data_IF_915949436174
#
_entry.id   IF_915949436174
#
_cell.length_a   1.000
_cell.length_b   1.000
_cell.length_c   1.000
_cell.angle_alpha   90.00
_cell.angle_beta   90.00
_cell.angle_gamma   90.00
#
_symmetry.space_group_name_H-M   'P 1'
#
loop_
_entity.id
_entity.type
_entity.pdbx_description
1 polymer ?
#
# COMPACT_ATOMS: atom_id res chain seq x y z
N UNK A 1 -15.56 6.19 -2.89
CA UNK A 1 -16.32 7.20 -2.72
C UNK A 1 -15.78 8.49 -3.96
N UNK A 2 -17.09 8.94 -4.51
CA UNK A 2 -16.52 9.91 -5.02
C UNK A 2 -16.46 11.30 -4.76
N UNK A 3 -15.12 12.10 -4.95
CA UNK A 3 -15.63 13.47 -4.70
C UNK A 3 -15.00 14.40 -5.98
N UNK A 4 -15.32 15.58 -5.82
CA UNK A 4 -15.28 16.57 -6.60
C UNK A 4 -14.01 16.99 -6.28
N UNK A 5 -12.81 17.03 -6.56
CA UNK A 5 -11.38 17.83 -6.83
C UNK A 5 -11.90 19.53 -6.85
N UNK A 6 -12.07 20.05 -7.38
CA UNK A 6 -12.41 20.95 -7.41
C UNK A 6 -14.15 21.87 -7.50
N UNK A 7 -14.67 21.72 -6.15
CA UNK A 7 -16.21 22.28 -5.80
C UNK A 7 -16.50 23.27 -6.33
N UNK A 8 -15.54 24.41 -6.40
CA UNK A 8 -15.83 25.59 -6.78
C UNK A 8 -15.91 25.98 -8.08
N UNK A 9 -15.16 25.14 -8.44
CA UNK A 9 -15.34 25.35 -10.69
C UNK A 9 -16.84 25.20 -10.91
N UNK A 10 -17.54 24.49 -10.25
CA UNK A 10 -19.07 24.32 -10.50
C UNK A 10 -19.59 25.40 -10.25
N UNK A 11 -18.97 26.19 -8.92
CA UNK A 11 -19.85 27.65 -8.59
C UNK A 11 -19.31 28.61 -9.83
N UNK A 12 -18.47 28.48 -10.56
CA UNK A 12 -18.11 29.78 -11.26
C UNK A 12 -18.43 29.50 -12.22
N UNK A 13 -18.65 28.02 -13.12
CA UNK A 13 -19.47 27.59 -13.97
C UNK A 13 -20.77 28.06 -13.94
N UNK A 14 -21.12 27.55 -12.81
CA UNK A 14 -22.87 28.16 -12.88
C UNK A 14 -22.68 29.59 -12.90
N UNK A 15 -22.11 30.86 -12.48
CA UNK A 15 -21.93 32.10 -12.81
C UNK A 15 -21.72 32.55 -13.81
N UNK A 16 -20.83 32.01 -14.39
CA UNK A 16 -20.82 32.68 -15.89
C UNK A 16 -21.75 32.13 -16.62
N UNK A 17 -22.35 30.87 -16.86
CA UNK A 17 -23.86 30.59 -17.65
C UNK A 17 -24.67 31.71 -17.00
N UNK A 18 -25.35 32.03 -15.84
CA UNK A 18 -26.49 33.06 -15.30
C UNK A 18 -25.34 34.68 -16.17
N UNK A 19 -24.56 34.92 -15.50
CA UNK A 19 -23.95 35.84 -16.54
C UNK A 19 -24.53 36.31 -18.10
N UNK A 20 -23.99 34.95 -18.90
CA UNK A 20 -24.09 34.85 -20.20
C UNK A 20 -25.76 35.42 -20.41
N UNK A 21 -26.69 34.18 -19.52
CA UNK A 21 -28.22 34.52 -19.88
C UNK A 21 -28.79 36.36 -19.31
N UNK A 22 -27.89 36.73 -18.14
CA UNK A 22 -28.10 38.11 -18.08
C UNK A 22 -27.88 39.06 -19.25
N UNK A 23 -26.80 38.76 -19.89
CA UNK A 23 -26.10 39.64 -21.11
C UNK A 23 -27.18 39.45 -21.96
N UNK A 24 -27.43 38.29 -22.71
CA UNK A 24 -28.33 38.34 -23.50
C UNK A 24 -29.90 39.05 -23.47
N UNK A 25 -29.94 38.58 -22.31
CA UNK A 25 -31.71 39.65 -21.32
C UNK A 25 -31.05 40.82 -22.06
N UNK A 26 -30.24 41.67 -21.48
CA UNK A 26 -29.94 42.88 -21.45
C UNK A 26 -29.74 43.67 -23.01
N UNK A 27 -29.25 42.87 -23.76
CA UNK A 27 -28.74 42.84 -25.77
C UNK A 27 -30.41 42.79 -26.09
N UNK A 28 -31.19 41.96 -25.85
CA UNK A 28 -33.02 41.99 -26.33
C UNK A 28 -33.60 43.28 -25.75
N UNK A 29 -33.71 43.38 -24.28
CA UNK A 29 -34.09 44.44 -24.04
C UNK A 29 -33.95 45.51 -24.98
N UNK A 30 -32.41 46.17 -24.72
CA UNK A 30 -31.93 47.21 -25.71
C UNK A 30 -33.08 46.76 -27.23
N UNK A 31 -32.58 45.70 -27.84
CA UNK A 31 -33.07 45.77 -29.25
C UNK A 31 -34.57 46.09 -29.04
N UNK A 32 -35.92 45.78 -28.24
CA UNK A 32 -37.08 45.66 -27.70
C UNK A 32 -37.64 47.19 -27.48
N UNK A 33 -36.39 48.52 -26.98
CA UNK A 33 -36.60 49.58 -26.66
C UNK A 33 -35.92 50.18 -27.52
N UNK A 34 -35.82 49.98 -28.11
CA UNK A 34 -35.46 50.82 -29.64
C UNK A 34 -36.52 50.88 -30.67
N UNK A 35 -37.63 50.81 -30.66
CA UNK A 35 -38.50 50.49 -31.78
C UNK A 35 -40.16 51.11 -31.62
N UNK A 36 -40.44 52.14 -32.37
CA UNK A 36 -41.47 52.77 -31.50
C UNK A 36 -42.32 52.06 -31.79
N UNK A 37 -43.47 51.58 -30.89
CA UNK A 37 -44.92 50.89 -30.91
C UNK A 37 -45.22 51.54 -32.05
N UNK A 38 -45.43 51.22 -33.45
CA UNK A 38 -46.42 51.00 -34.40
C UNK A 38 -47.05 49.77 -34.21
N UNK A 39 -48.85 49.58 -33.86
CA UNK A 39 -49.74 48.67 -34.41
C UNK A 39 -49.50 48.41 -35.95
N UNK A 40 -48.58 47.88 -36.11
CA UNK A 40 -47.92 47.18 -37.22
C UNK A 40 -49.12 45.72 -37.01
N UNK A 41 -49.70 45.04 -38.03
CA UNK A 41 -50.46 43.74 -38.16
C UNK A 41 -49.69 42.72 -37.87
N UNK A 42 -49.67 41.84 -36.98
CA UNK A 42 -48.84 41.26 -35.52
C UNK A 42 -49.23 39.42 -37.00
N UNK A 43 -48.61 38.78 -36.82
CA UNK A 43 -48.62 37.68 -37.46
C UNK A 43 -49.19 36.59 -36.16
N UNK A 44 -49.00 37.18 -35.06
CA UNK A 44 -49.97 36.27 -33.87
C UNK A 44 -51.53 36.25 -34.53
N UNK A 45 -52.01 37.73 -35.15
CA UNK A 45 -53.34 37.92 -35.13
C UNK A 45 -53.93 36.80 -36.53
N UNK A 46 -52.47 36.25 -37.85
CA UNK A 46 -53.04 35.69 -38.53
C UNK A 46 -52.97 33.97 -38.46
N UNK A 47 -51.97 33.96 -37.06
CA UNK A 47 -51.91 32.74 -36.75
C UNK A 47 -53.18 32.20 -35.61
N UNK A 48 -54.44 32.80 -35.57
CA UNK A 48 -55.47 32.48 -34.65
C UNK A 48 -56.55 31.43 -35.68
N UNK A 49 -55.83 30.99 -36.77
CA UNK A 49 -57.06 29.77 -37.03
C UNK A 49 -56.40 28.39 -36.02
N UNK A 50 -57.26 27.42 -36.14
CA UNK A 50 -57.38 25.98 -35.29
C UNK A 50 -55.99 25.66 -35.52
N UNK A 51 -55.29 25.19 -36.45
CA UNK A 51 -54.16 24.94 -36.82
C UNK A 51 -52.72 25.79 -36.90
N UNK A 52 -52.93 26.80 -36.93
CA UNK A 52 -52.10 27.94 -36.86
C UNK A 52 -51.42 27.88 -35.55
N UNK A 53 -52.75 28.08 -34.67
CA UNK A 53 -52.81 28.17 -33.22
C UNK A 53 -51.88 26.53 -32.76
N UNK A 54 -52.49 25.46 -32.95
CA UNK A 54 -51.35 23.94 -32.74
C UNK A 54 -50.38 24.15 -33.05
N UNK A 55 -50.03 24.51 -34.44
CA UNK A 55 -48.48 24.94 -34.40
C UNK A 55 -47.88 25.53 -33.60
N UNK A 56 -48.15 26.32 -33.62
CA UNK A 56 -47.37 27.18 -32.37
C UNK A 56 -47.63 26.90 -30.91
N UNK A 57 -48.52 26.10 -30.35
CA UNK A 57 -48.12 25.02 -29.03
C UNK A 57 -47.11 23.99 -29.13
N UNK A 58 -47.31 23.54 -30.57
CA UNK A 58 -45.95 22.50 -30.90
C UNK A 58 -44.74 23.10 -31.06
N UNK A 59 -44.71 23.94 -31.64
CA UNK A 59 -43.22 25.10 -31.75
C UNK A 59 -43.06 25.40 -30.24
N UNK A 60 -43.82 26.09 -29.28
CA UNK A 60 -43.19 26.48 -27.83
C UNK A 60 -42.80 24.97 -27.20
N UNK A 61 -43.82 24.08 -27.58
CA UNK A 61 -43.94 22.65 -26.56
C UNK A 61 -41.81 22.43 -26.79
N UNK A 62 -41.56 22.11 -28.36
CA UNK A 62 -40.76 21.61 -29.12
C UNK A 62 -39.61 22.65 -28.57
N UNK A 63 -39.81 24.60 -28.24
CA UNK A 63 -38.69 25.44 -28.33
C UNK A 63 -38.31 25.42 -26.53
N UNK A 64 -39.80 24.68 -25.47
CA UNK A 64 -39.09 24.68 -24.07
C UNK A 64 -38.39 23.53 -24.18
N UNK A 65 -38.77 22.15 -24.66
CA UNK A 65 -38.25 21.34 -24.39
C UNK A 65 -36.06 21.16 -25.11
N UNK A 66 -36.51 21.76 -25.95
CA UNK A 66 -34.85 22.06 -26.43
C UNK A 66 -34.19 23.12 -25.40
N UNK A 67 -34.86 23.72 -24.66
CA UNK A 67 -34.55 24.81 -23.75
C UNK A 67 -34.04 23.72 -22.54
N UNK A 68 -34.93 23.19 -22.18
CA UNK A 68 -35.02 21.39 -20.91
C UNK A 68 -33.52 21.20 -21.43
N UNK A 69 -33.69 20.25 -22.25
CA UNK A 69 -32.14 19.67 -22.61
C UNK A 69 -30.57 20.46 -22.81
N UNK A 70 -30.53 21.66 -23.31
CA UNK A 70 -29.44 22.58 -23.31
C UNK A 70 -29.04 22.92 -21.61
N UNK A 71 -30.39 23.23 -20.74
CA UNK A 71 -30.00 23.54 -19.43
C UNK A 71 -29.06 22.24 -18.92
N UNK A 72 -29.86 21.16 -19.32
CA UNK A 72 -29.45 19.68 -18.49
C UNK A 72 -28.05 19.25 -18.92
N UNK A 73 -27.34 19.57 -20.18
CA UNK A 73 -26.43 19.61 -20.33
C UNK A 73 -25.64 20.14 -19.98
N UNK A 74 -25.99 21.42 -19.67
CA UNK A 74 -25.35 22.33 -19.24
C UNK A 74 -24.45 21.61 -17.47
N UNK A 75 -25.54 21.60 -16.87
CA UNK A 75 -25.35 21.24 -15.61
C UNK A 75 -24.27 20.12 -15.34
N UNK A 76 -24.63 18.84 -16.41
CA UNK A 76 -23.69 17.60 -16.52
C UNK A 76 -22.44 18.28 -16.96
N UNK A 77 -22.13 19.30 -17.81
CA UNK A 77 -20.77 19.52 -18.43
C UNK A 77 -19.93 20.21 -17.38
N UNK A 78 -20.94 20.96 -15.99
CA UNK A 78 -20.61 21.58 -15.03
C UNK A 78 -20.33 20.87 -14.03
N UNK A 79 -20.98 19.96 -13.46
CA UNK A 79 -20.51 18.18 -13.12
C UNK A 79 -19.09 17.84 -13.50
N UNK A 80 -19.20 17.29 -14.69
CA UNK A 80 -17.68 16.98 -15.29
C UNK A 80 -16.23 18.10 -15.21
N UNK A 81 -16.80 19.22 -14.89
CA UNK A 81 -15.28 20.24 -14.87
C UNK A 81 -15.05 20.36 -13.14
N UNK A 82 -16.46 19.92 -12.39
CA UNK A 82 -15.66 19.93 -10.88
C UNK A 82 -14.95 18.30 -10.93
N UNK A 83 -14.05 17.88 -11.84
CA UNK A 83 -13.30 16.56 -11.89
C UNK A 83 -13.79 15.72 -11.24
N UNK A 84 -14.89 14.73 -11.22
CA UNK A 84 -15.58 13.90 -10.73
C UNK A 84 -14.66 12.58 -10.52
N UNK A 85 -13.75 12.75 -9.54
CA UNK A 85 -12.50 11.46 -9.01
C UNK A 85 -12.94 10.74 -7.99
N UNK A 86 -12.53 9.92 -8.77
CA UNK A 86 -12.19 8.63 -7.68
C UNK A 86 -10.87 8.40 -6.27
N UNK A 87 -10.85 8.33 -5.14
CA UNK A 87 -9.54 7.92 -5.13
C UNK A 87 -9.80 5.85 -5.26
N UNK A 88 -8.22 5.75 -6.00
CA UNK A 88 -8.14 4.23 -6.55
C UNK A 88 -7.66 3.79 -5.45
N UNK A 89 -8.52 3.17 -4.85
CA UNK A 89 -7.75 2.12 -3.64
C UNK A 89 -7.41 1.12 -4.05
N UNK A 90 -6.75 0.95 -5.03
CA UNK A 90 -6.98 -0.74 -6.00
C UNK A 90 -5.58 -0.91 -6.49
N UNK A 91 -5.01 -1.36 -5.75
CA UNK A 91 -3.92 -2.13 -6.02
C UNK A 91 -2.40 -1.70 -6.43
N UNK A 92 -1.83 -0.61 -6.03
CA UNK A 92 -0.83 0.12 -6.65
C UNK A 92 0.03 -0.41 -4.72
N UNK A 93 0.02 -1.16 -4.28
CA UNK A 93 0.87 -1.25 -3.24
C UNK A 93 1.98 -1.77 -3.53
N UNK A 94 2.43 -0.24 -3.89
CA UNK A 94 4.10 -0.39 -4.00
C UNK A 94 4.82 -0.11 -2.35
N UNK A 95 4.72 -1.73 -2.07
CA UNK A 95 5.06 -2.19 -0.26
C UNK A 95 6.83 -1.86 -0.83
N UNK A 96 6.77 -0.45 -0.29
CA UNK A 96 8.20 -0.21 -0.25
C UNK A 96 8.52 0.20 1.06
N UNK A 97 9.12 -1.45 1.46
CA UNK A 97 9.26 -1.98 2.51
C UNK A 97 10.98 -2.69 2.33
N UNK A 98 11.74 -2.63 3.16
CA UNK A 98 12.88 -3.52 3.13
C UNK A 98 12.62 -4.59 4.51
N UNK A 99 12.80 -6.06 4.51
CA UNK A 99 12.82 -7.07 5.60
C UNK A 99 13.59 -7.61 5.52
N UNK A 100 14.36 -7.76 6.70
CA UNK A 100 15.79 -8.67 6.81
C UNK A 100 15.04 -9.81 8.04
N UNK A 101 15.27 -10.87 7.56
CA UNK A 101 15.04 -12.10 8.19
C UNK A 101 16.40 -12.17 8.92
N UNK A 102 16.40 -12.35 10.15
CA UNK A 102 17.31 -12.66 11.17
C UNK A 102 17.89 -14.28 12.19
N UNK A 103 18.31 -15.13 12.08
CA UNK A 103 18.26 -16.38 11.94
C UNK A 103 19.48 -16.87 12.74
N UNK A 104 19.20 -16.83 14.18
CA UNK A 104 20.09 -17.48 15.13
C UNK A 104 20.31 -19.13 14.98
N UNK A 105 21.61 -19.31 14.26
CA UNK A 105 22.08 -20.69 14.29
C UNK A 105 23.31 -21.26 15.41
N UNK A 106 22.54 -20.72 16.30
CA UNK A 106 23.95 -21.44 17.36
C UNK A 106 23.20 -22.89 18.07
N UNK A 107 24.20 -23.22 18.67
CA UNK A 107 23.46 -24.80 18.63
C UNK A 107 22.44 -25.34 19.84
N UNK A 108 21.61 -23.88 20.66
CA UNK A 108 20.46 -23.97 21.21
C UNK A 108 19.49 -24.03 20.41
N UNK A 109 19.73 -23.41 19.41
CA UNK A 109 18.29 -22.75 18.22
C UNK A 109 18.17 -23.53 17.09
N UNK A 110 19.31 -24.27 17.03
CA UNK A 110 19.73 -25.39 15.55
C UNK A 110 18.66 -26.25 15.46
N UNK A 111 18.06 -26.79 16.29
CA UNK A 111 17.00 -27.55 16.26
C UNK A 111 15.86 -27.33 15.72
N UNK A 112 15.49 -26.03 16.03
CA UNK A 112 14.08 -25.19 15.89
C UNK A 112 14.51 -24.10 15.04
N UNK A 113 15.38 -24.60 14.15
CA UNK A 113 15.95 -23.33 12.73
C UNK A 113 14.95 -23.67 11.41
N UNK A 114 14.27 -25.27 11.33
CA UNK A 114 13.71 -25.89 10.62
C UNK A 114 12.44 -25.18 10.93
N UNK A 115 11.35 -24.68 11.58
CA UNK A 115 10.22 -24.72 11.75
C UNK A 115 9.98 -22.73 11.48
N UNK A 116 11.26 -22.26 12.52
CA UNK A 116 11.78 -20.93 11.90
C UNK A 116 11.67 -20.33 10.18
N UNK A 117 12.78 -21.23 9.40
CA UNK A 117 12.31 -20.95 8.16
C UNK A 117 11.33 -21.52 7.58
N UNK A 118 10.61 -22.46 7.86
CA UNK A 118 8.83 -22.99 7.33
C UNK A 118 8.13 -21.35 7.56
N UNK A 119 8.51 -21.13 8.67
CA UNK A 119 7.57 -19.25 8.85
C UNK A 119 7.97 -18.55 8.24
N UNK A 120 9.38 -18.32 8.00
CA UNK A 120 9.55 -17.11 6.79
C UNK A 120 9.16 -17.93 5.59
N UNK A 121 9.06 -19.01 4.78
CA UNK A 121 8.78 -19.77 3.78
C UNK A 121 7.30 -18.74 3.72
N UNK A 122 6.32 -18.89 4.71
CA UNK A 122 4.98 -18.95 4.51
C UNK A 122 4.88 -17.26 4.97
N UNK A 123 5.71 -16.39 5.56
CA UNK A 123 5.64 -15.09 5.61
C UNK A 123 6.15 -14.69 3.70
N UNK A 124 6.71 -15.01 3.08
CA UNK A 124 7.41 -14.42 1.90
C UNK A 124 6.61 -14.60 0.78
N UNK A 125 5.54 -15.95 0.81
CA UNK A 125 4.38 -16.15 0.03
C UNK A 125 3.05 -15.01 0.32
N UNK A 126 3.18 -14.67 1.46
CA UNK A 126 2.38 -13.14 1.38
C UNK A 126 2.97 -12.16 1.05
N UNK A 127 4.32 -11.58 1.02
CA UNK A 127 4.71 -10.21 0.43
C UNK A 127 4.93 -9.69 -1.15
N UNK A 128 4.36 -8.81 -1.38
CA UNK A 128 4.22 -8.48 -2.68
C UNK A 128 4.89 -6.84 -2.76
N UNK A 129 5.99 -6.87 -3.18
CA UNK A 129 6.53 -5.63 -3.54
C UNK A 129 8.05 -4.60 -2.48
N UNK A 130 7.69 -5.67 -1.43
CA UNK A 130 8.58 -5.92 -0.56
C UNK A 130 10.19 -6.68 -0.93
N UNK A 131 11.07 -5.86 -0.31
CA UNK A 131 12.68 -6.23 -0.47
C UNK A 131 12.97 -7.13 0.54
N UNK A 132 13.35 -8.63 0.78
CA UNK A 132 13.62 -9.67 1.95
C UNK A 132 15.28 -9.73 1.48
N UNK A 133 15.26 -9.70 2.96
CA UNK A 133 17.41 -10.47 2.77
C UNK A 133 17.68 -11.40 3.60
N UNK A 134 18.26 -12.68 4.01
CA UNK A 134 18.21 -13.56 5.01
C UNK A 134 20.03 -12.90 5.76
N UNK A 135 19.65 -13.11 6.66
CA UNK A 135 21.42 -13.22 7.34
C UNK A 135 21.19 -14.40 8.67
N UNK A 136 22.37 -14.83 8.70
CA UNK A 136 22.10 -15.92 9.99
C UNK A 136 23.53 -15.35 10.75
N UNK A 137 23.52 -15.64 12.15
CA UNK A 137 24.82 -15.36 12.74
C UNK A 137 24.53 -16.64 13.95
N UNK A 138 25.98 -16.40 14.78
CA UNK A 138 25.88 -17.36 15.72
C UNK A 138 27.44 -16.59 16.43
N UNK A 139 28.51 -16.71 16.36
CA UNK A 139 29.73 -16.31 16.72
C UNK A 139 30.19 -14.74 15.95
N UNK A 140 29.92 -14.97 14.50
CA UNK A 140 30.03 -13.96 13.73
C UNK A 140 28.57 -13.72 12.63
N UNK A 141 28.62 -13.10 12.06
CA UNK A 141 26.93 -12.74 10.72
C UNK A 141 27.70 -13.20 9.56
N UNK A 142 26.69 -14.22 8.71
CA UNK A 142 26.57 -14.46 7.28
C UNK A 142 25.38 -13.95 6.76
N UNK A 143 25.80 -13.42 5.97
CA UNK A 143 24.46 -13.13 4.28
C UNK A 143 24.13 -14.04 3.70
N UNK A 144 22.96 -14.96 4.34
CA UNK A 144 22.68 -16.31 3.11
C UNK A 144 22.57 -15.56 1.66
N UNK A 145 21.51 -14.46 1.25
CA UNK A 145 20.90 -13.58 0.31
C UNK A 145 21.17 -12.21 0.73
N UNK A 146 21.41 -11.21 -0.13
CA UNK A 146 20.99 -9.71 0.19
C UNK A 146 20.19 -9.42 -0.12
N UNK A 147 19.58 -8.31 0.42
CA UNK A 147 17.95 -7.84 0.45
C UNK A 147 17.28 -7.54 -1.10
N UNK A 148 16.46 -8.18 -1.62
CA UNK A 148 16.43 -8.68 -2.96
C UNK A 148 14.75 -8.78 -3.11
N UNK A 149 14.03 -8.40 -4.41
CA UNK A 149 12.66 -8.49 -4.69
C UNK A 149 12.43 -9.78 -5.38
N UNK A 150 13.34 -10.66 -5.88
CA UNK A 150 12.99 -11.97 -6.61
C UNK A 150 13.06 -12.90 -5.43
N UNK A 151 11.73 -12.63 -4.62
CA UNK A 151 10.98 -14.22 -4.21
C UNK A 151 11.21 -15.08 -5.03
N UNK A 152 11.52 -15.66 -5.91
CA UNK A 152 11.38 -17.25 -6.77
C UNK A 152 12.81 -17.49 -5.78
N UNK A 153 14.09 -16.75 -6.37
CA UNK A 153 15.11 -17.16 -5.65
C UNK A 153 15.19 -17.06 -4.05
N UNK A 154 15.07 -16.03 -3.33
CA UNK A 154 14.41 -16.39 -1.86
C UNK A 154 14.03 -17.06 -1.06
N UNK A 155 12.75 -18.02 -2.13
CA UNK A 155 12.29 -19.11 -1.91
C UNK A 155 13.14 -20.59 -1.63
N UNK A 156 13.83 -20.53 -3.08
CA UNK A 156 14.63 -21.61 -2.96
C UNK A 156 15.71 -21.56 -1.93
N UNK A 157 16.29 -20.38 -1.60
CA UNK A 157 16.76 -21.12 -0.39
C UNK A 157 16.50 -20.76 0.55
N UNK A 158 15.58 -20.69 1.13
CA UNK A 158 15.15 -20.95 2.28
C UNK A 158 14.60 -22.59 2.19
N UNK A 159 13.85 -22.80 0.86
CA UNK A 159 13.53 -24.07 0.43
C UNK A 159 15.27 -25.42 0.90
N UNK A 160 15.75 -24.35 0.42
CA UNK A 160 17.21 -25.15 0.45
C UNK A 160 17.75 -25.43 1.81
N UNK A 161 17.74 -24.15 2.84
CA UNK A 161 18.06 -24.37 4.26
C UNK A 161 16.81 -25.15 5.08
N UNK A 162 15.86 -25.40 4.22
CA UNK A 162 15.22 -25.90 5.16
C UNK A 162 15.06 -27.84 4.98
N UNK A 163 15.62 -28.02 3.44
CA UNK A 163 15.89 -29.29 3.21
C UNK A 163 17.20 -30.00 4.07
N UNK A 164 18.01 -28.78 3.98
CA UNK A 164 19.40 -29.16 4.94
C UNK A 164 19.09 -29.16 6.47
N UNK A 165 18.56 -28.75 7.20
CA UNK A 165 18.02 -28.44 8.22
C UNK A 165 17.00 -29.53 9.14
N UNK A 166 16.16 -29.84 8.26
CA UNK A 166 15.26 -31.45 8.61
C UNK A 166 16.16 -32.34 9.30
N UNK A 167 17.48 -32.66 8.72
CA UNK A 167 17.96 -33.57 9.45
C UNK A 167 18.92 -33.48 10.99
N UNK A 168 18.65 -32.25 11.53
CA UNK A 168 19.54 -31.70 12.74
C UNK A 168 18.40 -31.18 14.02
N UNK A 169 16.95 -31.83 13.70
CA UNK A 169 16.40 -31.40 14.62
C UNK A 169 16.53 -32.32 16.17
N UNK A 170 17.24 -33.50 15.92
CA UNK A 170 17.05 -34.44 16.87
C UNK A 170 18.66 -35.16 16.82
N UNK A 171 18.74 -35.16 17.63
CA UNK A 171 20.22 -36.74 18.32
C UNK A 171 20.05 -37.38 17.15
N UNK A 172 18.64 -38.06 17.21
CA UNK A 172 19.16 -39.86 16.34
C UNK A 172 18.88 -39.47 15.21
N UNK A 173 18.43 -37.86 14.59
CA UNK A 173 18.78 -37.56 13.47
C UNK A 173 20.11 -37.30 12.93
N UNK A 174 20.97 -36.77 13.66
CA UNK A 174 21.95 -36.15 13.72
C UNK A 174 23.24 -37.66 13.21
N UNK A 175 22.78 -38.10 14.39
CA UNK A 175 23.12 -39.99 14.47
C UNK A 175 23.05 -40.95 12.68
N UNK A 176 21.96 -40.22 12.35
CA UNK A 176 21.63 -41.01 10.86
C UNK A 176 22.33 -40.78 9.64
N UNK A 177 22.80 -39.16 10.24
CA UNK A 177 23.20 -38.32 8.77
C UNK A 177 24.65 -38.73 8.12
N UNK A 178 24.40 -38.92 6.90
CA UNK A 178 25.71 -39.40 6.06
C UNK A 178 27.01 -38.29 6.55
N UNK A 179 27.59 -38.61 6.26
CA UNK A 179 29.35 -37.86 6.37
C UNK A 179 28.87 -36.66 5.14
N UNK A 180 28.01 -36.82 3.96
CA UNK A 180 27.93 -35.72 3.10
C UNK A 180 26.99 -35.02 3.91
N UNK A 181 25.90 -34.91 4.28
CA UNK A 181 24.94 -34.69 4.98
C UNK A 181 25.25 -33.41 5.97
N UNK A 182 26.40 -34.17 6.49
CA UNK A 182 26.77 -33.43 7.92
C UNK A 182 28.05 -32.13 7.08
N UNK A 183 28.59 -32.39 5.99
CA UNK A 183 29.80 -32.02 5.57
C UNK A 183 28.91 -30.50 4.62
N UNK A 184 27.66 -30.82 4.46
CA UNK A 184 26.36 -29.41 3.71
C UNK A 184 26.28 -28.54 4.96
N UNK A 185 25.68 -29.10 6.07
CA UNK A 185 25.34 -28.70 7.23
C UNK A 185 26.32 -27.24 8.22
N UNK A 186 27.44 -28.44 7.67
CA UNK A 186 28.85 -27.59 8.19
C UNK A 186 29.33 -26.34 7.16
N UNK A 187 28.85 -26.51 5.67
CA UNK A 187 29.44 -25.16 4.77
C UNK A 187 28.39 -24.34 4.75
N UNK A 188 27.09 -24.73 5.19
CA UNK A 188 26.11 -23.89 5.30
C UNK A 188 26.14 -23.02 6.64
N UNK A 189 26.52 -23.49 7.29
CA UNK A 189 26.93 -22.54 8.79
C UNK A 189 27.93 -22.11 8.95
N UNK A 190 29.23 -22.64 7.52
CA UNK A 190 30.58 -21.50 7.44
C UNK A 190 30.42 -20.67 7.67
N UNK A 191 31.27 -19.46 8.41
CA UNK A 191 31.54 -17.82 8.64
C UNK A 191 30.42 -17.52 9.47
N UNK A 192 29.54 -18.21 10.43
CA UNK A 192 28.87 -17.97 11.42
C UNK A 192 29.76 -18.53 12.68
N UNK A 193 30.88 -19.32 12.47
CA UNK A 193 31.76 -19.94 13.78
C UNK A 193 32.63 -19.00 13.72
N UNK A 194 33.23 -17.94 13.62
CA UNK A 194 34.58 -17.45 13.64
C UNK A 194 35.79 -17.33 15.05
N UNK A 195 34.41 -17.07 15.51
CA UNK A 195 34.80 -17.05 16.83
C UNK A 195 35.02 -18.29 18.01
N UNK A 196 36.06 -18.35 18.60
CA UNK A 196 36.09 -19.24 19.66
C UNK A 196 35.71 -18.77 20.93
N UNK A 197 34.93 -19.65 21.53
CA UNK A 197 34.36 -19.59 22.70
C UNK A 197 32.92 -18.59 23.00
N UNK A 198 32.81 -17.94 22.10
CA UNK A 198 31.87 -17.11 21.94
C UNK A 198 30.68 -18.06 21.14
N UNK A 199 29.32 -17.90 21.56
CA UNK A 199 28.32 -18.55 20.86
C UNK A 199 26.90 -17.53 20.63
N UNK A 200 25.54 -17.79 19.99
CA UNK A 200 24.67 -16.86 20.29
C UNK A 200 24.81 -15.28 20.32
N UNK A 201 25.70 -14.41 19.94
CA UNK A 201 26.02 -13.39 20.04
C UNK A 201 24.91 -12.00 19.17
N UNK A 202 23.75 -12.51 20.14
CA UNK A 202 22.50 -12.11 19.20
C UNK A 202 22.47 -10.53 19.52
N UNK A 203 22.97 -9.64 20.24
CA UNK A 203 23.07 -7.92 20.12
C UNK A 203 23.70 -7.73 18.68
N UNK A 204 25.24 -8.49 18.29
CA UNK A 204 25.99 -8.15 17.52
C UNK A 204 25.54 -8.75 16.34
N UNK A 205 24.66 -9.86 16.30
CA UNK A 205 23.96 -10.38 15.22
C UNK A 205 22.80 -9.22 14.97
N UNK A 206 21.76 -9.00 15.40
CA UNK A 206 20.94 -7.94 15.09
C UNK A 206 21.20 -6.48 14.30
N UNK A 207 22.77 -6.38 14.91
CA UNK A 207 23.47 -5.01 14.65
C UNK A 207 23.73 -5.33 13.25
N UNK A 208 24.57 -6.60 13.05
CA UNK A 208 25.35 -6.78 11.96
C UNK A 208 23.76 -7.26 10.23
N UNK A 209 23.27 -8.04 11.06
CA UNK A 209 21.49 -7.48 10.44
C UNK A 209 20.86 -6.40 10.13
N UNK A 210 21.10 -5.39 11.09
CA UNK A 210 20.69 -4.04 10.67
C UNK A 210 21.48 -3.42 9.40
N UNK A 211 22.75 -3.70 9.44
CA UNK A 211 23.69 -2.96 8.67
C UNK A 211 23.11 -3.26 7.14
N UNK A 212 22.54 -4.55 6.72
CA UNK A 212 21.97 -4.98 5.35
C UNK A 212 20.71 -4.13 5.36
N UNK A 213 20.21 -3.02 5.90
CA UNK A 213 19.47 -2.24 5.56
C UNK A 213 19.91 -0.84 5.20
N UNK A 214 19.50 -0.47 3.96
CA UNK A 214 19.87 1.45 3.69
C UNK A 214 19.49 2.03 4.84
N UNK A 215 20.57 3.06 5.36
CA UNK A 215 20.26 4.41 5.92
C UNK A 215 20.84 3.70 7.74
N UNK A 216 21.13 2.52 8.26
CA UNK A 216 21.69 2.05 8.91
C UNK A 216 23.05 2.68 9.31
N UNK A 217 23.89 2.21 8.15
CA UNK A 217 25.49 2.17 8.08
C UNK A 217 25.77 3.53 7.65
N UNK A 218 25.60 4.38 6.16
CA UNK A 218 26.32 4.94 5.82
C UNK A 218 25.28 6.29 5.35
N UNK A 219 23.88 6.75 5.99
CA UNK A 219 23.14 7.67 5.73
C UNK A 219 22.51 6.92 4.76
N UNK A 220 20.76 6.98 4.76
CA UNK A 220 19.80 6.76 3.29
C UNK A 220 20.37 8.08 2.66
N UNK A 221 20.21 7.59 1.15
CA UNK A 221 19.56 8.49 0.43
C UNK A 221 18.16 8.91 0.86
N UNK A 222 17.24 10.31 -0.33
CA UNK A 222 15.89 10.17 0.15
C UNK A 222 15.06 9.43 -0.54
N UNK A 223 15.23 8.15 -1.08
CA UNK A 223 14.73 7.27 -1.10
C UNK A 223 15.37 5.65 -0.91
N UNK A 224 15.72 6.37 -0.03
CA UNK A 224 16.19 4.75 1.19
C UNK A 224 15.34 5.67 2.66
N UNK A 225 15.40 6.82 2.65
CA UNK A 225 13.97 7.43 3.50
C UNK A 225 12.56 7.31 3.33
N UNK A 226 12.17 6.90 2.33
CA UNK A 226 11.14 6.44 1.67
C UNK A 226 10.37 4.64 1.98
N UNK A 227 11.86 4.00 2.49
CA UNK A 227 11.29 2.91 2.58
C UNK A 227 11.06 2.54 4.15
N UNK A 228 10.02 1.71 4.67
CA UNK A 228 10.13 1.48 5.50
C UNK A 228 10.79 0.33 5.69
N UNK A 229 11.55 0.09 7.18
CA UNK A 229 12.40 -0.82 7.54
C UNK A 229 12.35 -1.76 8.95
N UNK A 230 11.82 -3.10 8.43
CA UNK A 230 11.55 -3.87 9.56
C UNK A 230 12.85 -5.42 9.20
N UNK A 231 13.42 -5.76 10.75
CA UNK A 231 13.99 -7.31 11.26
C UNK A 231 12.94 -8.11 12.20
N UNK A 232 13.16 -9.45 11.42
CA UNK A 232 12.01 -10.39 12.34
C UNK A 232 13.36 -11.02 12.50
N UNK A 233 14.05 -10.72 13.94
CA UNK A 233 14.92 -11.60 14.66
C UNK A 233 14.48 -12.83 15.68
N UNK A 234 14.78 -14.33 15.21
CA UNK A 234 14.86 -15.41 15.32
C UNK A 234 15.63 -16.19 16.18
N UNK A 235 15.49 -16.10 17.72
CA UNK A 235 16.53 -16.55 18.84
C UNK A 235 16.11 -17.06 20.04
N UNK A 236 16.31 -17.86 21.22
CA UNK A 236 16.20 -18.15 22.34
C UNK A 236 16.73 -17.02 23.33
N UNK A 237 17.33 -15.97 23.00
CA UNK A 237 17.84 -14.91 23.81
C UNK A 237 18.94 -15.36 24.58
N UNK A 238 18.90 -16.74 24.68
CA UNK A 238 20.50 -17.09 25.40
C UNK A 238 22.05 -16.88 24.92
N UNK A 239 22.61 -15.69 25.58
CA UNK A 239 23.78 -16.01 25.22
C UNK A 239 24.83 -16.35 25.68
N UNK A 240 25.70 -16.65 25.11
CA UNK A 240 26.75 -17.40 25.65
C UNK A 240 27.98 -17.04 24.81
N UNK A 241 28.64 -15.37 25.86
CA UNK A 241 29.94 -15.06 25.57
C UNK A 241 30.33 -13.63 25.48
N UNK A 242 30.79 -12.88 25.24
CA UNK A 242 31.04 -11.46 25.39
C UNK A 242 30.29 -11.09 24.16
N UNK A 243 29.41 -10.14 24.19
CA UNK A 243 28.93 -9.15 22.86
C UNK A 243 29.34 -7.88 22.88
N UNK A 244 29.49 -7.68 21.86
CA UNK A 244 29.85 -6.04 21.65
C UNK A 244 28.78 -5.33 21.88
N UNK A 245 27.40 -5.71 21.52
CA UNK A 245 26.69 -4.70 22.05
C UNK A 245 25.73 -5.90 22.31
N UNK A 246 24.75 -5.35 23.77
CA UNK A 246 23.72 -6.06 24.11
C UNK A 246 22.79 -5.96 23.06
N UNK A 247 21.42 -6.96 23.55
CA UNK A 247 20.06 -6.99 22.83
C UNK A 247 19.64 -5.56 22.90
N UNK A 248 19.59 -5.07 24.34
CA UNK A 248 18.59 -3.86 24.62
C UNK A 248 19.49 -2.68 23.62
N UNK A 249 20.77 -2.46 23.79
CA UNK A 249 21.45 -1.60 22.77
C UNK A 249 21.35 -2.03 21.34
N UNK A 250 21.21 -2.98 20.65
CA UNK A 250 21.25 -3.04 19.35
C UNK A 250 19.31 -2.61 19.06
N UNK A 251 18.98 -2.90 19.46
CA UNK A 251 17.13 -2.39 19.57
C UNK A 251 17.11 -0.89 19.72
N UNK A 252 18.51 -0.51 20.99
CA UNK A 252 18.04 1.37 20.74
C UNK A 252 19.27 1.85 19.89
N UNK A 253 19.80 0.88 18.63
CA UNK A 253 20.40 1.80 17.79
C UNK A 253 19.13 1.65 16.25
N UNK A 254 18.50 0.22 16.24
CA UNK A 254 17.60 -0.62 15.34
C UNK A 254 16.59 1.44 15.29
N UNK A 255 16.41 1.32 16.39
CA UNK A 255 15.01 2.24 16.39
C UNK A 255 15.34 3.64 16.24
N UNK A 256 16.70 4.22 16.66
CA UNK A 256 16.92 5.35 16.38
C UNK A 256 17.29 5.23 14.55
N UNK A 257 17.51 4.37 14.25
CA UNK A 257 17.69 4.18 12.38
C UNK A 257 15.68 4.23 12.09
N UNK A 258 14.77 3.84 12.93
CA UNK A 258 13.51 3.82 12.50
C UNK A 258 13.39 2.37 12.12
N UNK A 259 14.51 1.34 12.55
CA UNK A 259 13.70 0.06 11.54
C UNK A 259 13.31 -0.48 12.97
N UNK A 260 12.45 -1.05 12.91
CA UNK A 260 11.31 -1.91 13.63
C UNK A 260 11.80 -3.21 13.72
N UNK A 261 11.91 -4.08 15.35
CA UNK A 261 12.72 -5.46 15.10
C UNK A 261 10.82 -6.42 15.68
N UNK A 262 10.97 -7.23 15.54
CA UNK A 262 9.92 -8.45 15.58
C UNK A 262 10.40 -9.51 16.05
N UNK A 263 10.38 -10.05 16.96
CA UNK A 263 10.89 -11.26 18.07
C UNK A 263 9.93 -12.73 17.47
N UNK A 264 11.03 -13.71 17.33
CA UNK A 264 10.39 -14.76 17.39
C UNK A 264 11.06 -15.41 17.86
N UNK A 265 10.89 -16.26 19.07
CA UNK A 265 11.31 -16.99 20.44
C UNK A 265 11.97 -18.67 19.24
N UNK A 266 12.93 -19.08 19.27
CA UNK A 266 13.18 -20.48 18.38
C UNK A 266 14.01 -21.21 19.79
N UNK A 267 13.47 -22.10 20.17
CA UNK A 267 13.45 -22.62 20.90
C UNK A 267 11.89 -23.50 21.89
N UNK A 268 12.73 -24.52 22.82
CA UNK A 268 11.72 -25.26 23.56
C UNK A 268 10.77 -24.58 23.76
N UNK A 269 9.31 -25.30 23.95
CA UNK A 269 8.29 -24.61 24.83
C UNK A 269 8.10 -24.62 26.30
N UNK A 270 8.83 -25.38 26.65
CA UNK A 270 9.39 -25.38 28.21
C UNK A 270 10.00 -24.04 28.41
N UNK A 271 10.86 -23.49 27.74
CA UNK A 271 11.57 -22.21 27.99
C UNK A 271 10.48 -20.74 27.40
N UNK A 272 9.60 -20.99 27.18
CA UNK A 272 8.70 -19.60 26.89
C UNK A 272 8.39 -19.06 27.57
N UNK A 273 8.58 -19.09 29.47
CA UNK A 273 8.52 -18.46 30.67
C UNK A 273 9.84 -18.06 31.03
N UNK A 274 10.85 -18.77 30.37
CA UNK A 274 12.22 -18.51 31.06
C UNK A 274 12.48 -16.95 31.26
N UNK A 275 13.28 -16.53 31.70
CA UNK A 275 13.75 -15.31 32.50
C UNK A 275 14.52 -14.35 31.15
N UNK A 276 15.33 -15.21 30.50
CA UNK A 276 15.75 -14.72 29.15
C UNK A 276 14.68 -14.66 27.93
N UNK A 277 13.47 -15.61 27.54
CA UNK A 277 12.55 -15.16 27.10
C UNK A 277 11.36 -13.61 27.61
N UNK A 278 11.24 -13.70 28.45
CA UNK A 278 10.63 -12.38 29.14
C UNK A 278 11.47 -11.20 28.80
N UNK A 279 12.58 -11.40 29.48
CA UNK A 279 13.44 -10.18 29.38
C UNK A 279 13.33 -10.07 27.19
N UNK A 280 13.38 -10.80 26.45
CA UNK A 280 13.32 -10.67 25.44
C UNK A 280 11.98 -10.15 24.69
N UNK A 281 11.00 -10.52 25.13
CA UNK A 281 9.52 -10.20 24.98
C UNK A 281 9.13 -8.46 25.73
N UNK A 282 10.07 -8.13 26.73
CA UNK A 282 9.81 -6.93 27.17
C UNK A 282 11.07 -6.24 26.11
N UNK A 283 12.10 -6.51 25.93
CA UNK A 283 12.53 -5.45 25.33
C UNK A 283 11.48 -5.40 23.60
N UNK A 284 11.79 -6.26 23.25
CA UNK A 284 11.24 -6.11 22.00
C UNK A 284 9.71 -5.01 21.78
N UNK A 285 8.73 -5.67 22.78
CA UNK A 285 7.59 -4.93 22.64
C UNK A 285 8.13 -3.03 23.29
N UNK A 286 8.99 -2.98 23.92
CA UNK A 286 9.06 -1.63 24.67
C UNK A 286 9.45 -0.74 23.29
N UNK A 287 10.18 -1.32 22.35
CA UNK A 287 10.58 -1.01 21.22
C UNK A 287 9.83 -0.80 19.91
N UNK A 288 8.40 -1.05 20.59
CA UNK A 288 7.43 -1.62 19.59
C UNK A 288 7.44 -2.39 18.37
N UNK A 289 7.83 -3.36 18.23
CA UNK A 289 7.98 -4.58 17.99
C UNK A 289 7.12 -5.58 18.70
N UNK A 290 6.89 -6.53 17.49
CA UNK A 290 5.90 -7.96 18.05
C UNK A 290 6.18 -9.07 18.24
N UNK A 291 6.80 -9.56 19.90
CA UNK A 291 7.32 -11.14 20.14
C UNK A 291 6.15 -12.02 19.78
N UNK A 292 6.80 -13.19 19.12
CA UNK A 292 5.85 -14.17 19.37
C UNK A 292 6.30 -15.72 19.45
N UNK A 293 5.78 -16.24 20.24
CA UNK A 293 6.14 -17.91 20.47
C UNK A 293 5.96 -18.60 19.17
N UNK A 294 7.25 -19.43 18.90
CA UNK A 294 6.95 -20.70 17.66
C UNK A 294 5.97 -21.45 18.08
N UNK A 295 5.48 -22.04 19.33
CA UNK A 295 5.03 -23.17 19.90
C UNK A 295 3.26 -22.74 19.65
N UNK A 296 3.02 -21.28 19.26
CA UNK A 296 1.49 -21.14 19.20
C UNK A 296 0.84 -21.18 17.69
N UNK A 297 1.90 -21.70 16.94
CA UNK A 297 0.93 -22.51 15.29
C UNK A 297 0.27 -21.27 14.60
N UNK A 298 -0.56 -20.27 15.14
CA UNK A 298 -1.59 -19.13 14.91
C UNK A 298 -0.84 -18.08 14.97
N UNK A 299 0.50 -17.97 15.38
CA UNK A 299 0.91 -16.34 15.35
C UNK A 299 2.07 -15.86 14.11
N UNK A 300 2.20 -16.72 13.34
CA UNK A 300 2.85 -16.22 11.94
C UNK A 300 1.95 -15.45 11.16
N UNK A 301 0.22 -15.77 11.65
CA UNK A 301 -0.63 -14.68 10.60
C UNK A 301 -0.99 -13.56 11.46
N UNK A 302 -0.75 -13.53 12.91
CA UNK A 302 -0.39 -12.48 13.40
C UNK A 302 0.52 -11.30 12.84
N UNK A 303 1.72 -11.81 13.08
CA UNK A 303 2.43 -11.60 12.83
C UNK A 303 2.49 -10.55 10.98
N UNK A 304 2.26 -11.23 10.29
CA UNK A 304 1.77 -11.35 8.82
C UNK A 304 0.76 -9.92 8.86
N UNK A 305 -0.33 -10.27 9.75
CA UNK A 305 -1.20 -9.25 9.74
C UNK A 305 -0.66 -7.75 10.96
N UNK A 306 0.12 -8.20 11.58
CA UNK A 306 1.08 -6.62 12.59
C UNK A 306 1.84 -6.22 11.73
N UNK A 307 2.48 -6.69 10.48
CA UNK A 307 3.58 -5.72 9.83
C UNK A 307 2.23 -5.41 8.71
N UNK A 308 1.33 -5.52 8.50
CA UNK A 308 0.20 -5.51 7.22
C UNK A 308 -0.15 -4.41 7.83
N UNK A 309 -0.86 -4.48 9.28
CA UNK A 309 -1.33 -3.11 9.52
C UNK A 309 -0.83 -2.10 9.85
N UNK A 310 0.44 -2.04 9.79
CA UNK A 310 1.61 -1.29 10.31
C UNK A 310 1.72 -0.70 8.85
N UNK A 311 1.51 -0.96 7.92
CA UNK A 311 1.72 -0.44 6.81
C UNK A 311 0.45 0.27 6.30
N UNK A 312 -1.01 -0.06 6.85
CA UNK A 312 -2.37 0.98 6.79
C UNK A 312 -2.07 2.23 7.25
N UNK A 313 -1.27 2.25 8.60
CA UNK A 313 -1.67 3.37 9.14
C UNK A 313 -0.49 4.39 8.61
N UNK A 314 0.73 4.23 8.32
CA UNK A 314 1.89 4.89 7.50
C UNK A 314 1.21 5.30 6.08
N UNK A 315 0.47 4.75 5.40
CA UNK A 315 -0.08 4.99 3.87
C UNK A 315 -1.30 5.62 4.18
N UNK A 316 -2.30 5.77 5.60
CA UNK A 316 -3.38 6.81 5.17
C UNK A 316 -2.92 8.30 5.44
N UNK A 317 -1.58 8.54 5.50
CA UNK A 317 -0.99 9.86 5.90
C UNK A 317 -0.44 10.28 4.40
N UNK A 318 -0.29 9.11 3.94
CA UNK A 318 0.61 9.38 2.00
C UNK A 318 -0.27 9.01 1.24
N UNK A 319 -1.40 8.67 1.38
CA UNK A 319 -2.83 8.01 0.16
C UNK A 319 -3.58 9.15 -0.26
N UNK A 320 -3.55 10.18 0.33
CA UNK A 320 -4.34 11.10 -0.02
C UNK A 320 -4.01 12.04 -1.18
N UNK A 321 -2.74 11.53 -1.64
CA UNK A 321 -2.08 12.12 -2.80
C UNK A 321 -2.75 11.30 -4.24
N UNK A 322 -3.26 10.55 -4.10
CA UNK A 322 -3.11 10.00 -5.54
C UNK A 322 -5.11 9.98 -6.18
N UNK A 323 -5.39 10.93 -6.84
CA UNK A 323 -6.53 11.10 -7.24
C UNK A 323 -6.66 11.11 -8.95
N UNK A 324 -7.58 9.49 -9.09
CA UNK A 324 -7.44 9.47 -10.38
C UNK A 324 -9.18 10.14 -10.73
N UNK A 325 -9.14 10.45 -11.78
CA UNK A 325 -10.32 11.28 -12.84
C UNK A 325 -10.79 10.02 -13.09
N UNK A 326 -12.78 9.86 -12.74
CA UNK A 326 -13.48 8.72 -13.10
C UNK A 326 -15.00 9.49 -13.70
N UNK A 327 -14.62 10.14 -14.92
CA UNK A 327 -15.72 10.97 -15.60
C UNK A 327 -16.76 9.67 -15.92
N UNK A 328 -16.50 8.18 -15.80
CA UNK A 328 -17.56 7.40 -16.12
C UNK A 328 -19.06 7.66 -16.83
N UNK A 329 -19.88 7.61 -16.54
CA UNK A 329 -21.23 7.51 -16.61
C UNK A 329 -21.70 8.84 -17.38
N UNK A 330 -21.15 9.89 -16.65
CA UNK A 330 -21.17 11.15 -16.97
C UNK A 330 -20.89 11.78 -18.56
N UNK A 331 -19.97 11.28 -19.11
CA UNK A 331 -19.85 11.28 -20.32
C UNK A 331 -20.79 10.57 -21.12
N UNK A 332 -21.05 9.25 -21.19
CA UNK A 332 -22.38 8.78 -21.51
C UNK A 332 -23.57 9.94 -21.61
N UNK A 333 -23.74 10.34 -20.47
CA UNK A 333 -25.16 11.17 -20.07
C UNK A 333 -24.96 12.42 -21.02
N UNK A 334 -23.91 13.30 -21.06
CA UNK A 334 -23.45 15.15 -21.51
C UNK A 334 -23.80 14.29 -23.49
N UNK A 335 -23.21 13.32 -23.90
CA UNK A 335 -23.27 12.65 -25.23
C UNK A 335 -24.93 12.72 -25.32
N UNK A 336 -25.54 11.89 -25.22
CA UNK A 336 -26.88 11.42 -24.83
C UNK A 336 -27.89 12.98 -25.15
N UNK A 337 -27.81 13.35 -24.00
CA UNK A 337 -28.21 15.11 -23.68
C UNK A 337 -28.11 15.93 -25.51
N UNK A 338 -26.87 15.93 -25.63
CA UNK A 338 -26.35 16.91 -27.14
C UNK A 338 -27.01 16.02 -28.26
N UNK A 339 -26.65 15.01 -28.24
CA UNK A 339 -27.49 14.24 -29.28
C UNK A 339 -29.54 14.58 -29.30
N UNK A 340 -30.02 14.24 -28.61
CA UNK A 340 -31.17 14.87 -28.19
C UNK A 340 -31.58 16.21 -28.47
N UNK A 341 -30.97 16.87 -27.98
CA UNK A 341 -30.95 18.29 -28.36
C UNK A 341 -30.95 19.10 -29.51
N UNK A 342 -29.78 18.01 -30.75
CA UNK A 342 -29.45 18.05 -32.27
C UNK A 342 -30.99 17.86 -32.65
N UNK A 343 -31.63 17.13 -32.61
CA UNK A 343 -32.87 16.52 -32.55
C UNK A 343 -33.86 16.93 -32.45
N UNK A 344 -34.21 17.60 -31.64
CA UNK A 344 -35.18 18.81 -31.23
C UNK A 344 -35.10 20.08 -31.74
N UNK A 345 -33.24 20.23 -32.05
CA UNK A 345 -33.31 21.67 -33.08
C UNK A 345 -33.32 21.53 -34.39
N UNK A 346 -33.22 20.24 -34.93
CA UNK A 346 -33.04 20.07 -36.22
C UNK A 346 -34.74 19.57 -36.50
N UNK A 347 -35.60 19.24 -35.71
CA UNK A 347 -37.27 19.08 -35.60
C UNK A 347 -37.85 20.64 -35.69
N UNK A 348 -37.32 21.32 -35.13
CA UNK A 348 -37.65 23.17 -34.66
C UNK A 348 -37.25 23.96 -36.36
N UNK A 349 -36.21 23.47 -37.10
CA UNK A 349 -35.76 23.88 -38.27
C UNK A 349 -36.45 23.45 -39.61
N UNK A 350 -37.21 22.29 -39.75
CA UNK A 350 -37.92 21.85 -40.63
C UNK A 350 -39.50 21.99 -40.05
#
# INVERSE_FOLDING_TARGET
MLHWRWPWAILIAVAACALIGLVVRALDAHRQGALPQATVFDIDDDLRTDEGARMLRLWRRWNRAAAVLAVLALITMAALVGRPARVAAEDEHSANRDIVLCLDVSGSTLPYDQQVIATYRTLISHFKGERIGLSIFNSTSRTVFPLTDDYTMAARQLEHADDLLRGVETQDDIDKMSAQQYQQVSDWLAGTQNRKNATSLIGDGLVSCAAMLPGFTYGGTQADQLRDASIVLATDNVVSGTQTYTLAQALDLTSKAGITVDGLFSGPSQSDHDEATEQMRTLIEQHHGTFLLQSDGDSVADLVRAIDRRQISAVDEASQADWTDAPGWWTLAIAVLLAGWLIVAWRLRR
#
